data_IF_061907445096
#
_entry.id   IF_061907445096
#
_cell.length_a   1.000
_cell.length_b   1.000
_cell.length_c   1.000
_cell.angle_alpha   90.00
_cell.angle_beta   90.00
_cell.angle_gamma   90.00
#
_symmetry.space_group_name_H-M   'P 1'
#
loop_
_entity.id
_entity.type
_entity.pdbx_description
1 polymer ?
#
# COMPACT_ATOMS: atom_id res chain seq x y z
N UNK A 1 19.82 -5.05 0.03
CA UNK A 1 18.45 -4.08 -0.43
C UNK A 1 17.95 -5.37 -1.38
N UNK A 2 17.25 -5.50 -0.99
CA UNK A 2 15.69 -6.33 -1.82
C UNK A 2 14.73 -6.46 -1.17
N UNK A 3 14.06 -5.33 -0.33
CA UNK A 3 12.67 -4.85 0.35
C UNK A 3 11.75 -4.78 -0.93
N UNK A 4 11.94 -4.34 -2.07
CA UNK A 4 11.20 -3.57 -2.85
C UNK A 4 10.94 -5.28 -3.57
N UNK A 5 11.83 -6.22 -3.97
CA UNK A 5 11.88 -7.21 -4.99
C UNK A 5 10.76 -8.24 -3.82
N UNK A 6 11.16 -8.21 -2.65
CA UNK A 6 9.70 -8.93 -1.88
C UNK A 6 8.69 -8.67 -1.47
N UNK A 7 8.71 -7.46 -1.60
CA UNK A 7 7.66 -6.52 -1.74
C UNK A 7 6.12 -6.80 -2.78
N UNK A 8 6.91 -7.25 -3.71
CA UNK A 8 6.36 -7.29 -5.64
C UNK A 8 6.04 -9.04 -5.15
N UNK A 9 7.07 -10.02 -4.49
CA UNK A 9 6.32 -11.23 -4.76
C UNK A 9 5.44 -11.52 -3.32
N UNK A 10 5.23 -10.41 -2.19
CA UNK A 10 3.99 -10.29 -1.91
C UNK A 10 2.75 -9.99 -2.15
N UNK A 11 3.03 -8.87 -2.82
CA UNK A 11 2.27 -8.21 -3.71
C UNK A 11 1.02 -8.97 -4.63
N UNK A 12 1.74 -9.73 -5.26
CA UNK A 12 1.45 -10.99 -6.12
C UNK A 12 0.66 -11.55 -6.03
N UNK A 13 1.17 -12.11 -4.60
CA UNK A 13 0.52 -13.17 -3.72
C UNK A 13 -1.02 -12.76 -3.12
N UNK A 14 -0.92 -11.24 -2.86
CA UNK A 14 -2.20 -10.91 -2.60
C UNK A 14 -3.46 -10.58 -3.44
N UNK A 15 -2.66 -10.73 -4.43
CA UNK A 15 -4.14 -11.00 -5.38
C UNK A 15 -5.01 -11.75 -5.63
N UNK A 16 -4.52 -13.04 -4.96
CA UNK A 16 -5.29 -14.31 -4.59
C UNK A 16 -6.01 -14.73 -3.55
N UNK A 17 -7.30 -13.66 -3.18
CA UNK A 17 -8.02 -14.69 -1.95
C UNK A 17 -8.19 -14.14 -0.66
N UNK A 18 -7.56 -12.69 -0.13
CA UNK A 18 -7.27 -12.17 1.23
C UNK A 18 -7.44 -10.92 0.70
N UNK A 19 -8.73 -10.20 1.78
CA UNK A 19 -8.98 -8.93 2.13
C UNK A 19 -8.02 -7.84 2.76
N UNK A 20 -7.27 -8.24 2.02
CA UNK A 20 -5.77 -7.18 2.65
C UNK A 20 -6.03 -6.15 2.55
N UNK A 21 -5.58 -4.73 3.50
CA UNK A 21 -5.33 -4.12 3.92
C UNK A 21 -4.50 -3.36 2.90
N UNK A 22 -4.58 -2.16 2.15
CA UNK A 22 -3.63 -1.41 1.05
C UNK A 22 -2.25 -0.70 1.80
N UNK A 23 -1.33 -1.30 1.74
CA UNK A 23 -0.02 -0.90 1.94
C UNK A 23 0.10 0.56 1.48
N UNK A 24 1.36 1.67 1.99
CA UNK A 24 1.72 2.52 1.25
C UNK A 24 1.88 2.04 -0.06
N UNK A 25 2.99 1.26 -0.46
CA UNK A 25 3.14 1.17 -1.80
C UNK A 25 1.90 0.49 -2.43
N UNK A 26 1.14 -0.03 -2.15
CA UNK A 26 -0.05 -0.46 -3.08
C UNK A 26 -1.26 0.93 -3.24
N UNK A 27 -1.23 1.59 -2.30
CA UNK A 27 -1.68 2.82 -2.85
C UNK A 27 -0.76 4.14 -3.49
N UNK A 28 0.33 3.74 -3.79
CA UNK A 28 1.50 4.66 -4.54
C UNK A 28 1.28 4.02 -6.02
N UNK A 29 1.18 2.61 -6.01
CA UNK A 29 1.31 1.94 -7.33
C UNK A 29 -0.58 2.24 -8.18
N UNK A 30 -1.51 2.30 -6.95
CA UNK A 30 -2.84 2.42 -7.80
C UNK A 30 -2.73 3.97 -7.93
N UNK A 31 -2.97 4.85 -7.29
CA UNK A 31 -2.92 6.32 -7.58
C UNK A 31 -1.88 7.09 -8.23
N UNK A 32 -0.84 6.26 -8.31
CA UNK A 32 0.44 7.24 -8.84
C UNK A 32 1.56 6.27 -9.84
N UNK A 33 1.07 5.73 -10.33
CA UNK A 33 1.70 4.68 -11.33
C UNK A 33 2.82 5.07 -12.28
N UNK A 34 3.13 6.18 -12.10
CA UNK A 34 4.21 6.29 -13.19
C UNK A 34 5.53 6.84 -12.12
N UNK A 35 5.11 7.40 -10.92
CA UNK A 35 6.11 7.74 -10.21
C UNK A 35 6.41 6.44 -8.81
N UNK A 36 5.53 5.23 -8.82
CA UNK A 36 5.61 4.02 -8.70
C UNK A 36 6.92 3.17 -9.30
N UNK A 37 6.88 3.68 -10.47
CA UNK A 37 7.59 2.65 -11.84
C UNK A 37 8.93 3.97 -11.36
N UNK A 38 9.12 4.86 -11.85
CA UNK A 38 10.31 6.17 -11.32
C UNK A 38 11.14 5.08 -10.07
N UNK A 39 10.19 4.84 -8.89
CA UNK A 39 10.42 4.40 -7.73
C UNK A 39 11.23 3.10 -7.83
N UNK A 40 10.59 2.34 -8.89
CA UNK A 40 11.33 1.23 -8.95
C UNK A 40 12.71 0.81 -9.74
N UNK A 41 12.58 2.22 -10.89
CA UNK A 41 13.84 2.13 -11.59
C UNK A 41 15.07 2.43 -10.34
N UNK A 42 14.85 2.77 -9.41
CA UNK A 42 15.99 3.44 -8.36
C UNK A 42 16.21 5.13 -8.66
N UNK A 43 15.82 5.85 -9.85
CA UNK A 43 16.05 7.16 -10.41
C UNK A 43 15.86 8.61 -9.52
N UNK A 44 15.29 7.71 -8.92
CA UNK A 44 14.62 8.92 -7.21
C UNK A 44 14.32 8.98 -5.82
N UNK A 45 14.76 9.42 -5.15
CA UNK A 45 14.82 9.51 -3.38
C UNK A 45 13.75 9.51 -3.81
N UNK A 46 12.96 8.06 -2.34
CA UNK A 46 10.93 8.11 -2.54
C UNK A 46 10.91 9.90 -1.52
N UNK A 47 11.56 9.69 -0.40
CA UNK A 47 11.15 11.24 0.09
C UNK A 47 11.04 12.33 -0.89
N UNK A 48 11.46 12.33 -1.90
CA UNK A 48 10.96 13.84 -3.14
C UNK A 48 10.07 13.35 -3.81
N UNK A 49 9.67 12.33 -4.35
CA UNK A 49 8.46 11.51 -4.99
C UNK A 49 7.32 12.60 -4.94
N UNK A 50 6.95 12.61 -3.70
CA UNK A 50 5.96 13.14 -3.02
C UNK A 50 6.19 14.63 -2.58
N UNK A 51 4.90 15.73 -2.59
CA UNK A 51 4.57 16.51 -1.71
C UNK A 51 4.35 16.21 -0.09
N UNK A 52 4.64 17.08 0.33
CA UNK A 52 3.60 16.90 2.15
C UNK A 52 2.32 16.68 2.12
N UNK A 53 1.90 17.08 1.46
CA UNK A 53 0.32 16.91 1.28
C UNK A 53 -0.54 15.53 0.33
N UNK A 54 0.74 15.37 -0.72
CA UNK A 54 0.59 13.89 -0.84
C UNK A 54 0.91 12.77 0.29
N UNK A 55 2.15 12.62 0.75
CA UNK A 55 2.29 12.15 1.61
C UNK A 55 1.25 11.98 2.93
N UNK A 56 0.70 12.89 3.67
CA UNK A 56 -0.46 12.65 4.13
C UNK A 56 -1.70 11.91 3.75
N UNK A 57 -2.34 11.98 2.44
CA UNK A 57 -2.99 11.66 1.53
C UNK A 57 -2.90 9.95 1.34
N UNK A 58 -1.31 9.35 1.10
CA UNK A 58 -1.40 8.22 1.15
C UNK A 58 -1.07 7.36 2.57
N UNK A 59 -0.79 8.35 3.40
CA UNK A 59 -0.53 7.91 5.02
C UNK A 59 -2.26 7.83 5.38
N UNK A 60 -3.43 8.35 5.01
CA UNK A 60 -4.35 8.54 5.84
C UNK A 60 -5.14 7.03 4.56
N UNK A 61 -5.20 6.89 3.38
CA UNK A 61 -5.69 5.91 2.52
C UNK A 61 -5.12 4.80 3.38
N UNK A 62 -3.55 4.63 3.53
CA UNK A 62 -3.21 3.35 4.11
C UNK A 62 -3.93 3.02 4.92
N UNK A 63 -3.91 4.05 5.89
CA UNK A 63 -4.49 3.83 7.39
C UNK A 63 -6.36 3.12 7.56
N UNK A 64 -6.77 4.15 6.47
CA UNK A 64 -8.11 4.27 6.00
C UNK A 64 -8.65 2.19 5.98
N UNK A 65 -7.87 2.08 4.79
CA UNK A 65 -7.57 0.71 4.30
C UNK A 65 -7.67 -0.38 5.48
N UNK A 66 -6.52 -0.08 6.40
CA UNK A 66 -6.42 -0.86 7.57
C UNK A 66 -7.17 -0.58 8.46
N UNK A 67 -7.90 0.42 9.07
CA UNK A 67 -9.24 0.80 9.79
C UNK A 67 -10.57 -0.18 9.48
N UNK A 68 -10.51 0.14 8.11
CA UNK A 68 -12.02 -0.44 7.71
C UNK A 68 -11.37 -2.38 7.69
N UNK A 69 -10.53 -3.13 7.65
CA UNK A 69 -9.73 -4.44 7.50
C UNK A 69 -10.34 -4.78 8.85
N UNK A 70 -9.71 -4.28 10.03
CA UNK A 70 -9.83 -4.55 11.54
C UNK A 70 -11.44 -4.47 11.80
N UNK A 71 -12.08 -3.35 11.29
CA UNK A 71 -13.73 -3.20 11.87
C UNK A 71 -13.95 -4.80 11.05
N UNK A 72 -14.01 -4.98 9.91
CA UNK A 72 -14.70 -6.13 9.27
C UNK A 72 -14.07 -7.99 10.27
N UNK A 73 -13.00 -7.76 10.31
CA UNK A 73 -12.29 -8.78 11.12
C UNK A 73 -13.34 -9.09 12.89
N UNK A 74 -13.28 -7.68 13.15
CA UNK A 74 -14.38 -7.84 14.34
C UNK A 74 -16.12 -8.07 14.35
N UNK A 75 -16.22 -7.41 13.43
CA UNK A 75 -17.46 -8.00 13.04
C UNK A 75 -17.69 -9.42 12.34
N UNK A 76 -16.82 -10.13 11.75
CA UNK A 76 -16.57 -11.58 11.29
C UNK A 76 -17.11 -12.20 13.15
N UNK A 77 -15.85 -12.01 13.96
CA UNK A 77 -15.50 -12.58 14.92
C UNK A 77 -16.70 -12.55 15.84
N UNK A 78 -17.90 -11.10 15.66
CA UNK A 78 -19.20 -10.70 16.89
C UNK A 78 -20.32 -11.86 16.14
N UNK A 79 -19.90 -12.53 14.81
CA UNK A 79 -21.18 -13.02 14.32
C UNK A 79 -21.13 -14.29 14.01
N UNK A 80 -19.66 -14.99 13.90
CA UNK A 80 -18.86 -16.27 14.14
C UNK A 80 -19.59 -17.08 15.63
#
# INVERSE_FOLDING_TARGET
MNELADYKRTSIKKKYGQDFPEGILDVIETDYPERYSLMLEGRTSITTLFSSEEWINIFAKSRNSFRSHIQRINLTRKYS
#
